data_IF_169160306308
#
_entry.id   IF_169160306308
#
_cell.length_a   1.000
_cell.length_b   1.000
_cell.length_c   1.000
_cell.angle_alpha   90.00
_cell.angle_beta   90.00
_cell.angle_gamma   90.00
#
_symmetry.space_group_name_H-M   'P 1'
#
loop_
_entity.id
_entity.type
_entity.pdbx_description
1 polymer ?
#
# COMPACT_ATOMS: atom_id res chain seq x y z
N UNK A 1 -13.90 -7.35 -14.67
CA UNK A 1 -13.61 -6.69 -13.41
C UNK A 1 -15.23 -6.54 -12.70
N UNK A 2 -16.86 -6.51 -12.94
CA UNK A 2 -17.94 -6.44 -12.21
C UNK A 2 -17.80 -7.48 -11.69
N UNK A 3 -18.14 -8.76 -11.91
CA UNK A 3 -18.27 -10.18 -11.28
C UNK A 3 -17.13 -10.71 -10.54
N UNK A 4 -15.88 -10.38 -10.93
CA UNK A 4 -15.09 -11.06 -9.80
C UNK A 4 -14.99 -10.27 -8.02
N UNK A 5 -15.68 -8.84 -8.27
CA UNK A 5 -15.76 -7.92 -7.45
C UNK A 5 -17.06 -8.51 -6.77
N UNK A 6 -18.44 -9.08 -7.60
CA UNK A 6 -19.50 -9.58 -6.92
C UNK A 6 -19.12 -10.68 -5.88
N UNK A 7 -18.33 -11.68 -6.28
CA UNK A 7 -17.93 -12.85 -5.88
C UNK A 7 -17.26 -12.26 -4.91
N UNK A 8 -16.35 -11.23 -4.29
CA UNK A 8 -15.60 -11.17 -3.17
C UNK A 8 -16.27 -10.53 -2.11
N UNK A 9 -17.76 -9.72 -2.46
CA UNK A 9 -18.34 -9.40 -1.66
C UNK A 9 -19.67 -10.73 -1.23
N UNK A 10 -19.78 -11.15 -2.15
CA UNK A 10 -20.32 -12.64 -1.89
C UNK A 10 -19.61 -13.31 -0.90
N UNK A 11 -18.65 -13.80 -1.00
CA UNK A 11 -17.61 -14.46 -0.07
C UNK A 11 -17.67 -13.42 1.38
N UNK A 12 -17.34 -11.88 1.43
CA UNK A 12 -17.52 -11.51 2.70
C UNK A 12 -19.08 -11.48 3.35
N UNK A 13 -19.80 -11.50 2.93
CA UNK A 13 -21.50 -11.87 3.43
C UNK A 13 -21.47 -12.82 3.80
N UNK A 14 -20.85 -13.70 2.64
CA UNK A 14 -21.03 -15.78 3.75
C UNK A 14 -20.15 -15.68 5.12
N UNK A 15 -18.79 -14.90 4.77
CA UNK A 15 -18.12 -15.08 5.87
C UNK A 15 -19.24 -14.20 7.45
N UNK A 16 -19.46 -13.11 6.85
CA UNK A 16 -19.88 -12.42 8.15
C UNK A 16 -21.07 -13.21 8.61
N UNK A 17 -22.39 -13.94 7.83
CA UNK A 17 -23.04 -14.51 8.27
C UNK A 17 -23.38 -16.21 9.24
N UNK A 18 -21.64 -16.87 8.99
CA UNK A 18 -21.42 -18.36 9.35
C UNK A 18 -20.60 -18.08 10.67
N UNK A 19 -19.83 -16.90 10.50
CA UNK A 19 -19.14 -16.69 12.04
C UNK A 19 -19.75 -16.14 13.23
N UNK A 20 -21.02 -15.45 12.81
CA UNK A 20 -22.20 -14.71 13.10
C UNK A 20 -21.81 -13.47 13.85
N UNK A 21 -22.28 -12.53 14.24
CA UNK A 21 -22.23 -11.38 14.59
C UNK A 21 -20.86 -10.36 15.47
N UNK A 22 -20.92 -11.35 16.72
CA UNK A 22 -19.83 -10.98 17.52
C UNK A 22 -18.29 -11.53 17.17
N UNK A 23 -18.32 -12.79 16.79
CA UNK A 23 -17.09 -13.27 16.02
C UNK A 23 -16.41 -11.89 15.02
N UNK A 24 -17.19 -12.05 13.89
CA UNK A 24 -17.59 -11.15 13.07
C UNK A 24 -16.87 -9.55 13.43
N UNK A 25 -17.52 -8.93 14.44
CA UNK A 25 -17.30 -7.83 14.54
C UNK A 25 -15.90 -7.42 15.35
N UNK A 26 -15.41 -8.73 16.44
CA UNK A 26 -14.20 -8.44 16.49
C UNK A 26 -13.00 -8.77 15.91
N UNK A 27 -13.17 -10.22 14.76
CA UNK A 27 -12.39 -10.11 13.26
C UNK A 27 -11.92 -8.43 12.77
N UNK A 28 -12.93 -8.07 12.76
CA UNK A 28 -12.47 -6.61 11.82
C UNK A 28 -12.23 -5.63 13.10
N UNK A 29 -12.35 -5.44 14.00
CA UNK A 29 -11.93 -4.81 15.14
C UNK A 29 -10.16 -4.86 15.51
N UNK A 30 -9.69 -6.29 15.11
CA UNK A 30 -8.34 -6.92 15.26
C UNK A 30 -7.54 -7.21 13.78
N UNK A 31 -8.37 -6.47 12.68
CA UNK A 31 -7.80 -6.41 11.64
C UNK A 31 -6.38 -5.62 11.35
N UNK A 32 -6.10 -4.71 11.88
CA UNK A 32 -4.95 -4.36 12.25
C UNK A 32 -3.74 -5.16 12.63
N UNK A 33 -4.04 -6.95 13.40
CA UNK A 33 -2.81 -7.09 13.78
C UNK A 33 -2.35 -7.74 12.28
N UNK A 34 -2.91 -8.11 11.66
CA UNK A 34 -2.98 -8.49 9.85
C UNK A 34 -1.82 -7.80 9.08
N UNK A 35 -1.92 -6.03 9.31
CA UNK A 35 -1.15 -5.16 9.05
C UNK A 35 0.28 -4.85 9.86
N UNK A 36 0.34 -5.75 10.89
CA UNK A 36 1.38 -5.33 11.68
C UNK A 36 1.92 -6.24 11.28
N UNK A 37 1.74 -7.80 10.99
CA UNK A 37 2.37 -8.60 10.43
C UNK A 37 2.98 -8.70 9.32
N UNK A 38 2.08 -7.95 8.30
CA UNK A 38 2.85 -7.35 6.94
C UNK A 38 3.88 -6.52 7.02
N UNK A 39 3.66 -5.84 8.32
CA UNK A 39 4.70 -4.20 8.23
C UNK A 39 5.95 -5.06 8.79
N UNK A 40 5.74 -6.19 9.48
CA UNK A 40 7.25 -6.60 9.89
C UNK A 40 7.70 -7.19 9.06
N UNK A 41 6.84 -8.54 8.00
CA UNK A 41 7.53 -9.02 6.84
C UNK A 41 8.38 -8.29 6.00
N UNK A 42 7.59 -6.66 5.89
CA UNK A 42 8.46 -5.88 4.73
C UNK A 42 9.65 -5.18 5.17
N UNK A 43 9.53 -5.02 6.57
CA UNK A 43 10.27 -4.57 7.18
C UNK A 43 11.75 -4.99 7.20
N UNK A 44 11.51 -6.58 7.17
CA UNK A 44 12.43 -7.60 7.61
C UNK A 44 12.98 -7.76 6.53
N UNK A 45 12.20 -7.40 5.23
CA UNK A 45 12.63 -8.24 3.70
C UNK A 45 12.27 -9.79 3.89
N UNK A 46 11.46 -9.90 4.18
CA UNK A 46 11.31 -11.61 4.28
C UNK A 46 10.96 -11.92 2.79
N UNK A 47 10.35 -11.11 1.98
CA UNK A 47 10.51 -11.26 0.38
C UNK A 47 11.83 -12.03 -0.39
N UNK A 48 12.52 -10.87 0.40
CA UNK A 48 14.19 -11.30 -0.21
C UNK A 48 14.97 -12.57 0.08
N UNK A 49 14.65 -12.75 1.29
CA UNK A 49 14.67 -13.93 2.37
C UNK A 49 14.50 -15.45 1.88
N UNK A 50 13.06 -15.49 1.58
CA UNK A 50 12.46 -16.28 1.42
C UNK A 50 12.59 -16.93 -0.16
N UNK A 51 12.99 -18.03 -0.31
CA UNK A 51 13.42 -18.50 -2.24
C UNK A 51 12.41 -18.52 -2.62
N UNK A 52 12.76 -18.72 -4.20
CA UNK A 52 11.96 -18.97 -5.01
C UNK A 52 12.23 -20.69 -5.50
N UNK A 53 11.01 -21.14 -6.11
CA UNK A 53 11.61 -22.37 -6.36
C UNK A 53 10.45 -23.62 -5.73
N UNK A 54 11.03 -25.02 -5.98
CA UNK A 54 10.03 -25.96 -5.11
C UNK A 54 10.16 -26.45 -3.81
N UNK A 55 11.56 -25.55 -3.07
CA UNK A 55 11.88 -25.91 -1.94
C UNK A 55 11.49 -24.76 -0.95
N UNK A 56 10.82 -25.29 0.08
CA UNK A 56 10.57 -23.89 0.63
C UNK A 56 11.85 -23.71 1.72
N UNK A 57 11.72 -22.59 2.06
CA UNK A 57 12.56 -22.01 3.21
C UNK A 57 12.24 -22.03 4.87
N UNK A 58 13.29 -22.59 5.63
CA UNK A 58 12.67 -22.99 6.63
C UNK A 58 12.81 -21.44 7.86
N UNK A 59 12.14 -21.95 8.83
CA UNK A 59 12.14 -20.99 9.92
C UNK A 59 13.32 -20.19 10.36
N UNK A 60 14.52 -21.24 10.47
CA UNK A 60 15.59 -21.56 11.02
C UNK A 60 16.59 -20.50 10.09
N UNK A 61 16.43 -20.65 9.03
CA UNK A 61 17.28 -19.88 7.26
C UNK A 61 17.01 -18.69 7.80
N UNK A 62 14.87 -18.71 8.00
CA UNK A 62 14.90 -16.72 8.30
C UNK A 62 15.45 -16.42 9.24
N UNK A 63 15.37 -16.86 10.69
CA UNK A 63 16.16 -16.25 11.84
C UNK A 63 17.26 -16.35 11.54
N UNK A 64 17.86 -17.01 11.30
CA UNK A 64 19.54 -16.87 10.93
C UNK A 64 19.52 -15.50 9.96
N UNK A 65 18.87 -15.20 8.26
CA UNK A 65 18.98 -13.95 8.13
C UNK A 65 18.35 -12.46 8.36
N UNK A 66 18.14 -12.89 9.39
CA UNK A 66 17.17 -11.67 10.41
C UNK A 66 17.67 -11.19 11.32
N UNK A 67 17.83 -12.41 12.45
CA UNK A 67 18.55 -12.25 13.60
C UNK A 67 17.20 -12.07 14.37
N UNK A 68 16.29 -11.91 14.32
CA UNK A 68 14.92 -12.01 15.18
C UNK A 68 14.64 -13.30 15.65
N UNK A 69 13.87 -13.31 17.07
CA UNK A 69 13.94 -14.75 17.77
C UNK A 69 13.01 -15.37 16.83
N UNK A 70 12.93 -16.72 17.26
CA UNK A 70 12.00 -17.57 16.03
C UNK A 70 10.91 -17.70 16.60
N UNK A 71 10.37 -17.55 18.03
CA UNK A 71 8.86 -16.74 17.96
C UNK A 71 8.37 -15.90 17.84
N UNK A 72 9.21 -14.51 17.62
CA UNK A 72 8.20 -13.76 16.63
C UNK A 72 8.99 -13.68 15.16
N UNK A 73 9.19 -14.59 14.56
CA UNK A 73 9.23 -14.82 13.33
C UNK A 73 7.94 -15.88 12.90
N UNK A 74 7.67 -16.92 13.93
CA UNK A 74 6.78 -17.40 13.69
C UNK A 74 5.59 -16.83 13.71
N UNK A 75 5.24 -16.44 14.60
CA UNK A 75 4.15 -15.62 14.46
C UNK A 75 3.66 -14.39 13.91
N UNK A 76 5.12 -13.44 13.23
CA UNK A 76 4.52 -12.82 11.79
C UNK A 76 4.04 -13.88 10.96
N UNK A 77 5.23 -14.71 10.48
CA UNK A 77 4.95 -15.82 9.29
C UNK A 77 3.74 -16.23 9.31
N UNK A 78 3.00 -16.73 10.31
CA UNK A 78 1.85 -17.27 11.00
C UNK A 78 0.91 -16.38 10.14
N UNK A 79 0.84 -15.10 10.74
CA UNK A 79 0.00 -14.31 10.61
C UNK A 79 -0.04 -13.89 9.08
N UNK A 80 0.71 -13.80 7.96
CA UNK A 80 1.37 -13.45 6.67
C UNK A 80 0.33 -14.60 6.15
N UNK A 81 0.60 -15.87 6.06
CA UNK A 81 0.69 -16.98 6.09
C UNK A 81 -1.35 -17.57 5.88
N UNK A 82 -1.89 -16.80 7.08
CA UNK A 82 -3.40 -16.63 7.53
C UNK A 82 -4.24 -15.83 6.36
N UNK A 83 -3.66 -14.89 6.14
CA UNK A 83 -4.15 -14.01 5.27
C UNK A 83 -3.31 -14.37 3.47
N UNK A 84 -2.83 -15.54 3.48
CA UNK A 84 -1.86 -15.97 1.78
C UNK A 84 -1.13 -15.11 1.41
N UNK A 85 -0.85 -14.32 2.23
CA UNK A 85 1.06 -13.79 1.68
C UNK A 85 2.23 -14.29 1.61
N UNK A 86 2.54 -14.99 2.28
CA UNK A 86 3.30 -16.11 2.12
C UNK A 86 2.38 -18.07 2.82
N UNK A 87 2.80 -18.87 1.87
CA UNK A 87 2.30 -20.01 2.40
C UNK A 87 3.40 -20.92 3.44
N UNK A 88 2.73 -21.45 4.60
CA UNK A 88 3.48 -22.46 5.14
C UNK A 88 2.95 -23.59 4.75
N UNK A 89 4.24 -24.76 3.79
CA UNK A 89 4.10 -25.44 3.08
C UNK A 89 4.03 -27.21 3.93
N UNK A 90 4.26 -26.81 5.18
CA UNK A 90 4.77 -27.58 6.44
C UNK A 90 5.42 -26.96 7.26
N UNK A 91 4.96 -27.60 8.82
CA UNK A 91 5.57 -26.53 9.76
C UNK A 91 7.16 -26.05 9.63
N UNK A 92 7.15 -24.86 10.19
CA UNK A 92 8.27 -23.96 9.75
C UNK A 92 9.12 -24.28 8.49
N UNK A 93 8.24 -24.35 7.55
CA UNK A 93 8.92 -24.53 5.81
C UNK A 93 7.71 -23.40 5.01
N UNK A 94 8.14 -22.68 4.74
CA UNK A 94 7.52 -21.30 3.83
C UNK A 94 7.93 -21.15 2.61
N UNK A 95 6.95 -20.91 1.65
CA UNK A 95 7.37 -20.34 0.35
C UNK A 95 6.63 -19.31 -0.22
N UNK A 96 6.79 -18.59 -1.42
CA UNK A 96 6.09 -17.99 -1.69
C UNK A 96 4.77 -17.97 -2.76
N UNK A 97 3.69 -17.31 -2.37
CA UNK A 97 2.58 -17.21 -3.19
C UNK A 97 2.68 -15.91 -3.86
N UNK A 98 1.96 -15.80 -5.47
CA UNK A 98 2.02 -14.35 -5.92
C UNK A 98 1.65 -13.00 -5.48
N UNK A 99 1.38 -13.30 -4.22
CA UNK A 99 0.96 -12.14 -3.54
C UNK A 99 2.80 -11.08 -2.94
N UNK A 100 3.25 -12.26 -2.39
CA UNK A 100 4.50 -11.96 -1.50
C UNK A 100 5.11 -11.62 -2.56
N UNK A 101 5.52 -12.30 -3.71
CA UNK A 101 5.93 -11.75 -5.03
C UNK A 101 5.97 -10.42 -5.51
N UNK A 102 5.07 -10.19 -5.16
CA UNK A 102 4.82 -8.66 -5.67
C UNK A 102 5.15 -7.22 -4.59
N UNK A 103 5.70 -8.04 -3.45
CA UNK A 103 6.60 -7.45 -2.08
C UNK A 103 7.94 -7.28 -2.77
N UNK A 104 8.28 -7.31 -3.71
CA UNK A 104 9.90 -6.90 -4.67
C UNK A 104 9.79 -6.28 -5.80
N UNK A 105 8.18 -5.90 -5.93
CA UNK A 105 7.98 -4.52 -6.78
C UNK A 105 8.43 -3.57 -6.04
N UNK A 106 8.97 -2.80 -6.33
CA UNK A 106 9.93 -1.35 -5.88
C UNK A 106 8.36 -0.19 -5.20
N UNK A 107 7.59 -0.17 -6.28
CA UNK A 107 6.13 0.63 -5.97
C UNK A 107 5.07 -0.32 -5.19
N UNK A 108 4.89 -1.59 -5.19
CA UNK A 108 4.63 -2.04 -4.55
C UNK A 108 4.81 -2.22 -2.83
N UNK A 109 6.00 -2.21 -2.71
CA UNK A 109 6.48 -2.68 -1.23
C UNK A 109 6.68 -0.88 -0.62
N UNK A 110 6.53 -0.39 -1.46
CA UNK A 110 6.55 1.31 -0.98
C UNK A 110 5.23 1.59 -0.45
N UNK A 111 4.04 1.11 -1.01
CA UNK A 111 3.35 1.61 -1.11
C UNK A 111 2.67 0.53 0.30
N UNK A 112 2.56 -0.65 0.02
CA UNK A 112 2.22 -1.52 1.68
C UNK A 112 3.21 -1.00 2.35
N UNK A 113 4.60 -0.71 2.64
CA UNK A 113 5.18 0.17 3.68
C UNK A 113 4.70 1.46 4.50
N UNK A 114 3.88 2.34 3.48
CA UNK A 114 3.36 3.25 3.55
C UNK A 114 1.75 3.01 4.22
N UNK A 115 1.16 2.15 3.62
CA UNK A 115 0.08 1.80 4.43
C UNK A 115 -0.18 1.32 5.28
N UNK A 116 0.97 0.26 6.16
CA UNK A 116 1.51 -0.33 6.98
C UNK A 116 1.80 0.18 8.68
N UNK A 117 2.31 1.53 8.31
CA UNK A 117 3.15 2.80 9.07
C UNK A 117 1.96 4.18 9.24
N UNK A 118 2.08 4.79 7.95
CA UNK A 118 1.77 6.48 8.31
C UNK A 118 0.10 5.87 8.02
N UNK A 119 -0.61 5.71 7.28
CA UNK A 119 -2.08 5.15 7.29
C UNK A 119 -2.66 4.07 8.13
N UNK A 120 -1.90 3.09 8.73
CA UNK A 120 -2.27 2.87 9.91
C UNK A 120 -2.31 3.33 11.00
N UNK A 121 -1.29 4.00 11.51
CA UNK A 121 -1.18 5.15 12.71
C UNK A 121 -1.87 6.24 12.47
N UNK A 122 -2.08 6.72 11.06
CA UNK A 122 -3.66 7.97 11.75
C UNK A 122 -4.66 7.51 11.43
N UNK A 123 -5.02 5.94 11.04
CA UNK A 123 -6.36 5.73 11.15
C UNK A 123 -6.52 5.31 12.36
N UNK A 124 -5.70 5.28 13.52
CA UNK A 124 -5.88 5.17 14.73
C UNK A 124 -6.23 6.34 15.42
N UNK A 125 -6.03 7.23 14.91
CA UNK A 125 -6.49 8.51 15.54
C UNK A 125 -7.58 9.26 14.84
N UNK A 126 -8.34 8.08 14.16
CA UNK A 126 -9.47 8.95 13.37
C UNK A 126 -10.73 9.47 13.78
N UNK A 127 -10.69 8.63 15.14
CA UNK A 127 -12.00 8.56 16.29
C UNK A 127 -11.74 9.65 16.70
N UNK A 128 -10.58 10.22 17.81
CA UNK A 128 -10.41 11.34 18.22
C UNK A 128 -10.16 12.30 17.42
N UNK A 129 -9.94 12.66 16.09
CA UNK A 129 -10.19 13.50 14.88
C UNK A 129 -11.90 13.91 14.75
N UNK A 130 -12.55 12.69 14.78
CA UNK A 130 -14.40 13.05 14.82
C UNK A 130 -14.68 13.40 15.87
N UNK A 131 -14.18 13.62 17.32
CA UNK A 131 -14.53 14.23 18.57
C UNK A 131 -14.19 15.67 18.52
N UNK A 132 -13.22 15.70 18.40
CA UNK A 132 -12.56 17.09 17.82
C UNK A 132 -13.19 18.32 17.31
N UNK A 133 -13.18 17.32 15.98
CA UNK A 133 -13.69 18.81 15.12
C UNK A 133 -15.82 18.42 15.36
N UNK A 134 -15.59 17.64 15.83
CA UNK A 134 -17.41 17.36 15.92
C UNK A 134 -17.88 17.05 14.37
N UNK A 135 -16.73 16.05 13.77
CA UNK A 135 -17.72 15.48 12.30
C UNK A 135 -17.64 16.72 11.31
N UNK A 136 -16.47 18.15 11.66
CA UNK A 136 -16.72 18.82 10.46
C UNK A 136 -15.29 19.00 10.06
N UNK A 137 -14.84 18.79 8.87
CA UNK A 137 -13.74 18.60 8.13
C UNK A 137 -12.78 20.10 8.47
N UNK A 138 -11.67 19.87 8.57
CA UNK A 138 -10.97 21.05 8.50
C UNK A 138 -10.98 22.24 7.18
N UNK A 139 -10.48 23.27 7.23
CA UNK A 139 -10.66 24.76 5.89
C UNK A 139 -9.97 24.11 5.19
N UNK A 140 -8.29 23.96 5.77
CA UNK A 140 -7.45 22.66 5.02
C UNK A 140 -6.14 22.38 5.49
N UNK A 141 -6.27 20.85 5.07
CA UNK A 141 -5.36 19.60 6.37
C UNK A 141 -4.79 19.48 7.41
N UNK A 142 -4.98 20.22 8.60
CA UNK A 142 -5.17 20.42 9.53
C UNK A 142 -6.16 20.83 10.43
N UNK A 143 -6.50 20.37 11.45
CA UNK A 143 -6.14 19.07 11.71
C UNK A 143 -6.85 17.94 10.92
N UNK A 144 -5.82 16.78 11.14
CA UNK A 144 -6.59 15.60 10.21
C UNK A 144 -5.85 14.40 11.27
N UNK A 145 -6.10 13.37 10.78
CA UNK A 145 -6.02 12.13 11.64
C UNK A 145 -4.24 11.66 11.31
N UNK A 146 -3.86 12.16 10.08
CA UNK A 146 -2.16 12.42 10.29
C UNK A 146 -1.50 13.26 11.02
N UNK A 147 -1.96 14.57 10.99
CA UNK A 147 -1.63 15.75 11.66
C UNK A 147 -1.69 15.21 13.15
N UNK A 148 -2.62 14.64 13.46
CA UNK A 148 -2.38 14.15 15.23
C UNK A 148 -1.84 12.94 15.50
N UNK A 149 -1.16 12.16 14.06
CA UNK A 149 -0.84 10.75 14.81
C UNK A 149 0.80 11.62 14.25
N UNK A 150 1.40 12.19 14.00
CA UNK A 150 2.92 12.81 13.40
C UNK A 150 3.03 14.07 14.09
N UNK A 151 2.40 15.26 13.41
CA UNK A 151 2.66 16.83 14.03
C UNK A 151 1.46 17.14 13.75
N UNK A 152 0.88 17.97 14.79
CA UNK A 152 -0.42 18.91 14.93
C UNK A 152 -0.47 19.93 14.16
N UNK A 153 0.38 20.16 13.33
CA UNK A 153 0.85 21.81 13.02
C UNK A 153 1.31 21.54 11.54
N UNK A 154 1.16 20.06 10.77
CA UNK A 154 1.62 20.05 9.68
C UNK A 154 0.60 19.04 8.89
N UNK A 155 0.36 19.51 7.49
CA UNK A 155 -0.47 18.27 7.08
C UNK A 155 0.63 17.23 5.85
N UNK A 156 -0.10 16.22 5.63
CA UNK A 156 0.79 15.61 4.98
C UNK A 156 2.17 15.71 4.14
N UNK A 157 1.55 16.75 3.02
CA UNK A 157 3.20 17.05 2.37
C UNK A 157 4.40 17.65 2.50
N UNK A 158 3.77 18.63 3.92
CA UNK A 158 4.53 19.79 4.05
C UNK A 158 5.64 18.83 5.90
N UNK A 159 4.86 17.78 6.02
CA UNK A 159 5.71 16.81 7.04
C UNK A 159 6.41 16.56 6.08
N UNK A 160 6.33 15.61 5.03
CA UNK A 160 7.05 14.92 4.14
C UNK A 160 8.07 15.90 4.34
N UNK A 161 8.44 17.33 3.29
CA UNK A 161 8.92 17.83 2.40
C UNK A 161 9.96 18.72 3.78
N UNK A 162 9.78 18.60 5.07
CA UNK A 162 9.95 19.36 6.09
C UNK A 162 10.52 18.44 7.43
N UNK A 163 9.82 17.83 7.79
CA UNK A 163 10.52 16.93 8.75
C UNK A 163 10.99 15.12 8.84
N UNK A 164 10.27 14.44 7.54
CA UNK A 164 10.37 13.33 7.52
C UNK A 164 10.54 13.09 5.86
N UNK A 165 11.93 13.16 5.10
CA UNK A 165 12.05 12.97 4.09
C UNK A 165 11.78 11.97 3.44
N UNK A 166 12.70 11.05 4.27
CA UNK A 166 12.78 9.39 4.34
C UNK A 166 11.45 9.04 3.86
N UNK A 167 10.09 9.33 5.02
CA UNK A 167 9.01 8.69 4.75
C UNK A 167 8.11 9.36 2.89
N UNK A 168 8.70 10.91 3.35
CA UNK A 168 8.33 10.81 2.14
C UNK A 168 8.81 10.32 0.74
N UNK A 169 10.02 10.30 0.15
CA UNK A 169 10.51 9.29 -0.59
C UNK A 169 9.82 7.95 -0.88
N UNK A 170 9.48 7.38 0.36
CA UNK A 170 8.70 6.10 0.59
C UNK A 170 7.30 5.82 -0.17
N UNK A 171 6.72 7.15 0.25
CA UNK A 171 5.45 7.56 -0.58
C UNK A 171 5.36 8.44 -2.02
N UNK A 172 6.39 8.56 -2.51
CA UNK A 172 6.54 8.81 -4.28
C UNK A 172 6.69 7.80 -4.46
N UNK A 173 7.12 6.63 -4.21
CA UNK A 173 8.03 5.46 -4.30
C UNK A 173 6.11 4.57 -5.03
N UNK A 174 5.36 4.86 -3.51
CA UNK A 174 4.30 4.37 -3.53
C UNK A 174 3.08 4.51 -3.72
N UNK A 175 2.99 5.90 -4.29
CA UNK A 175 1.99 6.41 -5.33
C UNK A 175 2.52 5.91 -6.94
N UNK A 176 3.79 5.34 -6.85
CA UNK A 176 4.07 4.85 -8.52
C UNK A 176 3.51 3.45 -8.31
N UNK A 177 3.38 2.76 -7.07
CA UNK A 177 2.63 1.40 -6.91
C UNK A 177 1.36 1.14 -7.42
N UNK A 178 0.71 2.81 -7.03
CA UNK A 178 -0.97 2.41 -6.73
C UNK A 178 -1.19 2.98 -8.41
N UNK A 179 -0.83 3.06 -10.12
CA UNK A 179 -0.91 2.23 -10.82
C UNK A 179 -1.22 1.22 -11.25
N UNK A 180 -0.65 -0.07 -10.17
CA UNK A 180 -1.23 -1.25 -10.56
C UNK A 180 -2.64 -1.49 -10.09
N UNK A 181 -3.19 -0.34 -9.47
CA UNK A 181 -5.05 -0.77 -8.90
C UNK A 181 -5.90 0.22 -9.71
N UNK A 182 -5.47 0.57 -10.73
CA UNK A 182 -6.19 1.60 -11.57
C UNK A 182 -6.62 1.36 -12.86
N UNK A 183 -7.66 1.85 -13.43
CA UNK A 183 -7.48 1.87 -15.08
C UNK A 183 -6.52 2.45 -15.83
N UNK A 184 -5.58 1.81 -16.78
CA UNK A 184 -4.47 2.85 -17.72
C UNK A 184 -5.49 3.79 -17.95
N UNK A 185 -5.00 5.08 -18.09
CA UNK A 185 -5.23 6.23 -18.55
C UNK A 185 -5.53 6.14 -19.91
N UNK A 186 -4.79 5.52 -20.85
CA UNK A 186 -5.19 4.99 -22.00
C UNK A 186 -6.43 4.84 -22.82
N UNK A 187 -6.75 4.16 -21.63
CA UNK A 187 -8.50 3.47 -21.83
C UNK A 187 -8.92 4.32 -21.74
N UNK A 188 -9.02 5.56 -20.56
CA UNK A 188 -10.25 6.29 -20.18
C UNK A 188 -10.23 7.49 -21.03
N UNK A 189 -9.45 7.92 -22.06
CA UNK A 189 -9.28 9.22 -22.73
C UNK A 189 -8.46 8.42 -24.70
N UNK A 190 -9.47 8.58 -25.36
CA UNK A 190 -8.91 8.78 -26.66
C UNK A 190 -7.79 9.58 -27.13
N UNK A 191 -6.56 9.48 -26.78
CA UNK A 191 -5.29 10.27 -27.13
C UNK A 191 -4.75 10.42 -28.33
N UNK A 192 -5.22 9.26 -29.35
CA UNK A 192 -5.20 9.55 -30.66
C UNK A 192 -6.08 10.17 -31.57
N UNK A 193 -7.16 10.81 -30.68
CA UNK A 193 -8.31 11.94 -31.53
C UNK A 193 -7.64 13.71 -31.59
N UNK A 194 -6.67 13.63 -30.67
CA UNK A 194 -6.18 14.79 -30.41
C UNK A 194 -5.60 15.35 -31.82
N UNK A 195 -5.83 16.60 -31.74
CA UNK A 195 -4.85 17.03 -32.90
C UNK A 195 -2.87 16.55 -32.70
N UNK A 196 -2.26 16.82 -33.70
CA UNK A 196 -0.84 17.14 -33.73
C UNK A 196 -0.66 18.27 -33.31
N UNK A 197 0.72 18.61 -32.18
CA UNK A 197 1.31 19.05 -31.45
C UNK A 197 0.05 19.52 -30.44
N UNK A 198 -1.26 18.77 -29.97
CA UNK A 198 -1.48 19.30 -28.80
C UNK A 198 -0.96 19.46 -27.64
N UNK A 199 -0.91 19.99 -26.73
CA UNK A 199 -0.41 19.42 -25.03
C UNK A 199 -1.06 19.46 -24.07
N UNK A 200 -0.86 18.23 -23.65
CA UNK A 200 -1.21 17.24 -22.39
C UNK A 200 -0.24 17.95 -21.19
N UNK A 201 -1.32 18.81 -20.31
CA UNK A 201 -0.65 18.62 -19.06
C UNK A 201 -1.22 17.83 -17.54
N UNK A 202 -0.38 17.52 -17.57
CA UNK A 202 -0.28 16.37 -16.27
C UNK A 202 -0.13 17.30 -14.86
N UNK A 203 -1.29 17.44 -14.40
CA UNK A 203 -1.33 18.13 -12.87
C UNK A 203 -1.43 17.63 -11.61
N UNK A 204 -0.56 17.15 -10.96
CA UNK A 204 0.16 16.42 -9.98
C UNK A 204 0.44 14.93 -10.49
N UNK A 205 1.38 15.07 -11.66
CA UNK A 205 1.67 14.15 -12.36
C UNK A 205 3.16 13.42 -11.59
N UNK A 206 3.66 13.83 -10.44
CA UNK A 206 5.00 13.71 -9.61
C UNK A 206 6.01 13.17 -10.57
N UNK A 207 6.12 11.98 -11.02
CA UNK A 207 7.80 11.83 -11.34
C UNK A 207 7.38 12.01 -13.24
N UNK A 208 6.16 11.53 -13.66
CA UNK A 208 5.68 12.03 -15.31
C UNK A 208 5.67 10.13 -15.51
N UNK A 209 5.46 9.03 -14.57
CA UNK A 209 5.04 7.88 -15.13
C UNK A 209 4.03 7.92 -15.95
N UNK A 210 3.01 8.43 -15.78
CA UNK A 210 1.60 8.46 -16.73
C UNK A 210 2.05 9.06 -18.15
N UNK A 211 2.39 10.38 -17.70
CA UNK A 211 2.55 11.42 -18.66
C UNK A 211 4.05 10.34 -20.25
N UNK A 212 5.60 9.53 -19.57
CA UNK A 212 5.26 9.09 -20.15
C UNK A 212 5.02 7.59 -20.72
N UNK A 213 4.04 6.91 -20.37
CA UNK A 213 3.75 6.12 -20.88
C UNK A 213 3.21 6.16 -21.97
N UNK A 214 1.89 7.39 -22.06
CA UNK A 214 0.92 8.17 -22.52
C UNK A 214 1.94 8.77 -23.71
N UNK A 215 3.08 9.38 -23.44
CA UNK A 215 4.06 9.97 -24.27
C UNK A 215 4.40 8.89 -25.65
N UNK A 216 4.90 7.90 -25.09
CA UNK A 216 6.03 6.62 -25.85
C UNK A 216 4.60 6.07 -27.50
N UNK A 217 3.31 5.84 -26.85
CA UNK A 217 2.19 5.83 -27.61
C UNK A 217 1.64 6.42 -28.46
N UNK A 218 1.77 7.65 -28.44
CA UNK A 218 1.20 9.12 -29.16
C UNK A 218 2.46 10.20 -29.04
N UNK A 219 3.69 9.82 -29.59
CA UNK A 219 3.99 10.86 -30.37
C UNK A 219 4.14 12.48 -31.02
N UNK A 220 2.80 12.19 -31.32
CA UNK A 220 2.64 13.76 -32.23
C UNK A 220 1.71 14.50 -30.70
N UNK A 221 1.73 14.09 -29.67
CA UNK A 221 1.40 15.02 -28.93
C UNK A 221 2.72 15.39 -27.68
N UNK A 222 2.41 16.65 -27.29
CA UNK A 222 3.60 17.40 -26.24
C UNK A 222 2.76 17.25 -24.94
N UNK A 223 3.87 16.79 -23.57
CA UNK A 223 3.32 16.58 -22.21
C UNK A 223 4.14 17.79 -21.92
N UNK A 224 3.43 18.22 -20.71
CA UNK A 224 3.80 18.75 -19.72
C UNK A 224 3.35 18.56 -18.20
N UNK A 225 4.22 18.35 -17.22
CA UNK A 225 4.24 17.72 -15.81
C UNK A 225 4.34 18.77 -15.38
N UNK A 226 3.10 18.77 -13.73
CA UNK A 226 3.27 19.94 -13.67
C UNK A 226 3.10 19.11 -11.71
N UNK A 227 4.10 19.42 -10.74
CA UNK A 227 4.29 19.02 -9.65
C UNK A 227 4.34 20.71 -8.31
N UNK A 228 4.12 19.74 -7.33
CA UNK A 228 5.31 20.86 -6.02
C UNK A 228 6.57 20.98 -6.15
N UNK A 229 7.20 22.37 -6.07
CA UNK A 229 8.76 22.13 -5.84
C UNK A 229 9.23 21.33 -5.22
N UNK A 230 8.90 20.32 -4.24
CA UNK A 230 9.56 19.60 -3.60
C UNK A 230 9.75 17.88 -4.17
N UNK A 231 8.49 18.11 -5.45
CA UNK A 231 8.54 16.59 -6.38
C UNK A 231 9.69 16.86 -7.63
N UNK A 232 9.45 18.17 -8.01
CA UNK A 232 10.44 17.79 -9.77
C UNK A 232 11.43 18.47 -9.59
#
# INVERSE_FOLDING_TARGET
>A
HAQAWEIVRTCDRIGSLVHGPVPWLLSNALSHLDSACLAAATQLNLQDIIVDGPSPTSLDTIVAATGVSEDLLRRILRGCAQRFIFEEVAPDQYAHTDASKMLRVTGIHALVGFSCDEVMRSGAYFSDFLQQTKGKPPSWNVPSPFSLAFDPTKGLFDYYSTVDEVRGRRFDLGMGGTEATKPLVEEMFDFSSLPEGSTVVDVGGGRGHLSRRVSQKHPHLRFIVQDLPAVI
#
